data_IF_603463995368
#
_entry.id   IF_603463995368
#
_cell.length_a   1.000
_cell.length_b   1.000
_cell.length_c   1.000
_cell.angle_alpha   90.00
_cell.angle_beta   90.00
_cell.angle_gamma   90.00
#
_symmetry.space_group_name_H-M   'P 1'
#
loop_
_entity.id
_entity.type
_entity.pdbx_description
1 polymer ?
#
# COMPACT_ATOMS: atom_id res chain seq x y z
N UNK A 1 -13.61 -19.80 -33.08
CA UNK A 1 -14.45 -19.34 -32.04
C UNK A 1 -15.30 -18.37 -32.57
N UNK A 2 -16.89 -18.05 -31.78
CA UNK A 2 -17.75 -17.20 -32.20
C UNK A 2 -17.88 -16.01 -32.15
N UNK A 3 -17.83 -14.69 -33.06
CA UNK A 3 -18.09 -13.52 -32.82
C UNK A 3 -18.44 -13.41 -31.51
N UNK A 4 -19.27 -14.04 -30.97
CA UNK A 4 -20.25 -13.76 -29.63
C UNK A 4 -19.10 -13.88 -28.55
N UNK A 5 -18.88 -14.90 -28.76
CA UNK A 5 -17.70 -15.90 -27.12
C UNK A 5 -16.40 -14.64 -27.32
N UNK A 6 -16.32 -13.94 -28.71
CA UNK A 6 -15.39 -13.07 -28.44
C UNK A 6 -15.53 -11.98 -27.68
N UNK A 7 -16.92 -11.36 -27.80
CA UNK A 7 -17.43 -9.88 -27.18
C UNK A 7 -17.42 -10.25 -25.60
N UNK A 8 -18.32 -11.24 -25.46
CA UNK A 8 -18.09 -11.84 -24.21
C UNK A 8 -17.10 -11.88 -23.67
N UNK A 9 -16.36 -12.63 -23.67
CA UNK A 9 -14.33 -12.80 -23.48
C UNK A 9 -13.88 -11.34 -23.53
N UNK A 10 -14.08 -10.29 -24.38
CA UNK A 10 -13.63 -9.23 -24.02
C UNK A 10 -14.44 -8.47 -22.95
N UNK A 11 -15.95 -8.74 -23.14
CA UNK A 11 -16.54 -8.09 -21.30
C UNK A 11 -15.97 -8.91 -20.40
N UNK A 12 -15.75 -9.92 -20.29
CA UNK A 12 -15.39 -10.76 -18.67
C UNK A 12 -13.51 -10.03 -18.77
N UNK A 13 -12.71 -10.13 -19.74
CA UNK A 13 -11.05 -9.32 -19.22
C UNK A 13 -11.49 -7.88 -18.53
N UNK A 14 -12.60 -7.16 -19.05
CA UNK A 14 -12.82 -5.59 -18.91
C UNK A 14 -13.40 -5.53 -17.48
N UNK A 15 -14.03 -7.17 -17.10
CA UNK A 15 -14.77 -6.61 -15.66
C UNK A 15 -13.66 -7.13 -14.55
N UNK A 16 -12.45 -8.12 -15.32
CA UNK A 16 -11.53 -8.88 -14.29
C UNK A 16 -10.40 -7.62 -13.92
N UNK A 17 -10.16 -6.71 -15.73
CA UNK A 17 -9.37 -5.88 -15.22
C UNK A 17 -9.65 -4.69 -14.05
N UNK A 18 -11.22 -4.41 -14.09
CA UNK A 18 -11.70 -3.24 -13.25
C UNK A 18 -11.80 -3.53 -12.12
N UNK A 19 -12.08 -4.95 -11.50
CA UNK A 19 -11.98 -5.36 -9.95
C UNK A 19 -11.06 -5.87 -9.88
N UNK A 20 -9.75 -5.93 -10.45
CA UNK A 20 -8.10 -6.17 -10.02
C UNK A 20 -7.58 -4.95 -9.71
N UNK A 21 -7.54 -3.93 -11.32
CA UNK A 21 -6.70 -2.26 -10.65
C UNK A 21 -7.71 -1.42 -9.47
N UNK A 22 -9.31 -1.80 -9.66
CA UNK A 22 -9.85 -1.38 -7.78
C UNK A 22 -8.89 -2.20 -6.91
N UNK A 23 -8.85 -3.36 -6.76
CA UNK A 23 -8.05 -3.78 -5.79
C UNK A 23 -7.03 -3.60 -5.49
N UNK A 24 -5.98 -3.64 -6.44
CA UNK A 24 -4.59 -3.22 -6.39
C UNK A 24 -4.42 -1.71 -5.69
N UNK A 25 -5.47 -1.07 -5.98
CA UNK A 25 -5.58 0.83 -5.90
C UNK A 25 -5.62 1.00 -4.30
N UNK A 26 -6.54 0.02 -3.89
CA UNK A 26 -6.89 0.13 -2.84
C UNK A 26 -6.10 -0.57 -1.69
N UNK A 27 -4.77 -1.86 -1.95
CA UNK A 27 -3.98 -2.42 -1.34
C UNK A 27 -2.95 -1.10 -0.96
N UNK A 28 -2.34 -0.62 -2.44
CA UNK A 28 -1.36 0.37 -2.40
C UNK A 28 -2.05 1.46 -1.59
N UNK A 29 -3.10 1.93 -1.44
CA UNK A 29 -3.42 3.05 -0.82
C UNK A 29 -3.46 2.71 0.84
N UNK A 30 -3.75 1.48 1.00
CA UNK A 30 -3.51 0.98 2.38
C UNK A 30 -2.41 1.04 3.13
N UNK A 31 -1.88 0.11 2.08
CA UNK A 31 0.05 0.08 2.84
C UNK A 31 0.51 1.30 2.99
N UNK A 32 0.38 2.51 1.70
CA UNK A 32 1.01 3.62 1.76
C UNK A 32 0.58 4.39 3.25
N UNK A 33 -1.01 4.12 3.18
CA UNK A 33 -1.35 4.76 4.56
C UNK A 33 -0.76 4.72 5.90
N UNK A 34 -1.09 3.04 5.80
CA UNK A 34 -0.44 2.07 6.90
C UNK A 34 1.63 2.20 7.49
N UNK A 35 2.19 2.90 6.30
CA UNK A 35 3.74 2.98 6.64
C UNK A 35 3.37 4.58 7.10
N UNK A 36 2.91 5.53 5.96
CA UNK A 36 2.84 7.19 6.34
C UNK A 36 2.40 6.84 8.09
N UNK A 37 0.82 7.04 8.52
CA UNK A 37 1.21 6.41 9.92
C UNK A 37 1.39 6.20 10.56
N UNK A 38 1.79 5.00 10.90
CA UNK A 38 2.90 4.30 11.38
C UNK A 38 4.31 4.96 11.77
N UNK A 39 4.49 5.18 10.53
CA UNK A 39 5.96 5.99 10.86
C UNK A 39 5.80 7.33 11.35
N UNK A 40 4.53 7.51 11.28
CA UNK A 40 4.34 9.36 11.93
C UNK A 40 3.90 9.02 13.48
N UNK A 41 3.13 8.36 13.46
CA UNK A 41 2.48 7.83 15.41
C UNK A 41 3.93 7.63 15.83
N UNK A 42 4.91 6.27 15.25
CA UNK A 42 6.41 5.80 15.79
C UNK A 42 6.97 7.01 16.06
N UNK A 43 7.55 8.06 15.34
CA UNK A 43 8.14 8.93 15.71
C UNK A 43 7.36 10.15 16.65
N UNK A 44 6.24 10.12 16.89
CA UNK A 44 5.83 11.21 17.61
C UNK A 44 5.76 10.39 19.46
N UNK A 45 5.32 9.23 19.25
CA UNK A 45 4.87 8.32 20.68
C UNK A 45 6.21 7.26 21.17
N UNK A 46 7.20 6.92 19.98
CA UNK A 46 8.26 6.36 19.94
C UNK A 46 6.83 4.67 20.40
N UNK A 47 6.55 4.13 19.67
CA UNK A 47 6.03 3.06 19.67
C UNK A 47 6.18 1.56 19.85
N UNK A 48 6.10 1.31 21.23
CA UNK A 48 6.51 -0.50 21.66
C UNK A 48 6.21 -1.10 20.17
N UNK A 49 7.38 -2.58 20.46
CA UNK A 49 7.72 -3.17 19.55
C UNK A 49 6.18 -3.75 19.09
N UNK A 50 5.56 -4.77 19.99
CA UNK A 50 4.39 -5.48 20.14
C UNK A 50 3.20 -4.66 19.01
N UNK A 51 3.15 -3.31 19.06
CA UNK A 51 2.20 -2.21 18.60
C UNK A 51 2.46 -2.21 17.05
N UNK A 52 4.01 -2.04 16.88
CA UNK A 52 4.50 -1.85 15.63
C UNK A 52 4.03 -3.07 14.73
N UNK A 53 4.44 -3.82 15.59
CA UNK A 53 4.21 -6.13 14.98
C UNK A 53 2.42 -6.03 14.74
N UNK A 54 1.61 -5.48 15.29
CA UNK A 54 0.26 -5.61 15.29
C UNK A 54 -0.18 -4.87 14.08
N UNK A 55 0.17 -3.76 13.66
CA UNK A 55 -0.23 -2.56 12.80
C UNK A 55 0.79 -3.58 11.58
N UNK A 56 1.57 -4.02 11.63
CA UNK A 56 2.18 -5.05 10.34
C UNK A 56 1.12 -5.53 9.82
N UNK A 57 1.58 -6.59 11.23
CA UNK A 57 -0.09 -7.68 10.61
C UNK A 57 -1.34 -7.54 10.29
N UNK A 58 -1.90 -6.38 10.92
CA UNK A 58 -3.53 -5.73 10.67
C UNK A 58 -3.31 -5.51 9.49
N UNK A 59 -1.94 -4.69 8.48
CA UNK A 59 -1.96 -3.95 7.13
C UNK A 59 -1.56 -5.12 6.60
N UNK A 60 -1.15 -6.78 6.64
CA UNK A 60 -0.77 -7.37 5.85
C UNK A 60 -2.31 -8.41 5.62
N UNK A 61 -2.79 -8.22 6.76
CA UNK A 61 -3.99 -9.54 6.78
C UNK A 61 -5.30 -8.59 6.36
N UNK A 62 -5.14 -7.03 5.77
CA UNK A 62 -6.26 -6.25 5.63
C UNK A 62 -6.19 -6.07 3.99
N UNK A 63 -4.53 -6.29 3.64
CA UNK A 63 -4.32 -6.00 2.61
C UNK A 63 -4.33 -7.65 1.74
N UNK A 64 -4.04 -8.63 2.44
CA UNK A 64 -4.57 -10.45 2.03
C UNK A 64 -5.97 -10.36 1.79
N UNK A 65 -6.96 -10.23 2.82
CA UNK A 65 -8.05 -10.23 2.57
C UNK A 65 -8.84 -9.51 1.43
N UNK A 66 -8.09 -8.18 1.03
CA UNK A 66 -8.53 -7.59 -0.24
C UNK A 66 -8.17 -8.23 -1.17
N UNK A 67 -6.72 -8.41 -1.35
CA UNK A 67 -6.37 -9.36 -2.42
C UNK A 67 -6.97 -11.00 -2.78
N UNK A 68 -7.62 -11.38 -1.23
CA UNK A 68 -8.22 -12.60 -1.93
C UNK A 68 -9.66 -12.25 -2.43
N UNK A 69 -10.32 -11.22 -1.69
CA UNK A 69 -11.60 -11.25 -2.13
C UNK A 69 -11.83 -10.44 -3.84
N UNK A 70 -10.74 -9.62 -4.15
CA UNK A 70 -10.76 -9.22 -5.39
C UNK A 70 -9.67 -9.47 -6.44
N UNK A 71 -8.49 -9.96 -6.15
CA UNK A 71 -8.03 -10.77 -6.81
C UNK A 71 -7.96 -12.28 -7.40
N UNK A 72 -7.91 -12.93 -5.93
CA UNK A 72 -7.76 -14.48 -6.14
C UNK A 72 -9.28 -14.56 -6.46
N UNK A 73 -10.11 -14.59 -5.75
CA UNK A 73 -11.92 -14.99 -5.72
C UNK A 73 -12.89 -14.58 -7.50
N UNK A 74 -12.60 -13.50 -8.00
CA UNK A 74 -12.68 -13.17 -9.02
C UNK A 74 -11.71 -14.16 -10.34
N UNK A 75 -10.38 -14.87 -10.08
CA UNK A 75 -9.52 -15.64 -11.13
C UNK A 75 -9.95 -16.60 -10.97
N UNK A 76 -10.23 -17.57 -9.57
CA UNK A 76 -10.92 -18.80 -9.35
C UNK A 76 -12.32 -19.05 -9.71
N UNK A 77 -13.21 -17.74 -9.57
CA UNK A 77 -14.51 -17.93 -10.51
C UNK A 77 -14.66 -18.18 -11.83
N UNK A 78 -15.08 -19.23 -12.31
CA UNK A 78 -15.16 -19.84 -13.71
C UNK A 78 -16.60 -18.47 -13.72
N UNK A 79 -15.60 -17.87 -14.44
CA UNK A 79 -16.80 -16.89 -14.85
C UNK A 79 -17.94 -17.51 -16.08
N UNK A 80 -19.12 -18.09 -15.87
CA UNK A 80 -19.68 -18.80 -16.88
C UNK A 80 -19.84 -17.94 -17.73
N UNK A 81 -20.04 -18.20 -19.21
CA UNK A 81 -20.40 -17.23 -20.16
C UNK A 81 -21.72 -17.44 -20.23
N UNK A 82 -23.02 -17.92 -19.48
CA UNK A 82 -24.41 -17.61 -19.06
C UNK A 82 -24.45 -16.82 -18.36
N UNK A 83 -23.47 -16.60 -16.78
CA UNK A 83 -23.90 -15.21 -16.29
C UNK A 83 -23.91 -14.26 -16.55
N UNK A 84 -22.90 -14.55 -17.10
CA UNK A 84 -22.37 -13.02 -18.43
C UNK A 84 -23.70 -12.60 -19.19
N UNK A 85 -24.11 -13.23 -19.75
CA UNK A 85 -25.46 -13.29 -21.04
C UNK A 85 -26.37 -13.11 -19.98
N UNK A 86 -26.45 -13.36 -18.93
CA UNK A 86 -27.75 -12.91 -18.16
C UNK A 86 -27.92 -11.78 -17.66
N UNK A 87 -26.49 -11.69 -17.23
CA UNK A 87 -26.30 -9.66 -16.29
C UNK A 87 -26.29 -8.63 -18.02
N UNK A 88 -25.85 -9.23 -18.90
CA UNK A 88 -26.03 -8.01 -19.75
C UNK A 88 -27.38 -7.67 -20.18
N UNK A 89 -28.18 -9.06 -20.32
CA UNK A 89 -29.99 -9.25 -20.21
C UNK A 89 -30.62 -8.16 -19.60
N UNK A 90 -30.17 -8.68 -17.98
CA UNK A 90 -30.69 -7.64 -17.13
C UNK A 90 -30.85 -6.74 -17.06
N UNK A 91 -29.93 -5.67 -18.00
CA UNK A 91 -29.43 -4.26 -18.41
C UNK A 91 -30.25 -3.98 -19.82
N UNK A 92 -30.43 -5.21 -20.56
CA UNK A 92 -30.89 -4.94 -22.02
C UNK A 92 -32.54 -5.38 -22.06
N UNK A 93 -33.49 -5.49 -21.67
CA UNK A 93 -34.61 -6.05 -21.52
C UNK A 93 -34.95 -6.20 -22.99
N UNK A 94 -34.68 -5.66 -23.97
CA UNK A 94 -34.98 -5.62 -25.36
C UNK A 94 -34.13 -7.23 -26.08
N UNK A 95 -33.16 -7.54 -25.57
CA UNK A 95 -32.35 -8.95 -26.01
C UNK A 95 -33.40 -9.99 -25.62
N UNK A 96 -34.34 -10.18 -25.01
CA UNK A 96 -35.63 -10.97 -24.34
C UNK A 96 -35.09 -12.52 -24.98
N UNK A 97 -34.29 -13.13 -23.72
CA UNK A 97 -33.36 -14.30 -23.43
C UNK A 97 -32.30 -14.93 -25.00
N UNK A 98 -32.40 -13.94 -26.14
CA UNK A 98 -31.51 -14.46 -26.74
C UNK A 98 -29.99 -14.73 -27.05
N UNK A 99 -29.77 -14.12 -25.93
CA UNK A 99 -28.24 -14.12 -25.49
C UNK A 99 -27.52 -15.49 -24.08
N UNK A 100 -28.10 -15.54 -23.52
CA UNK A 100 -28.34 -16.53 -23.08
C UNK A 100 -28.90 -17.82 -23.88
N UNK A 101 -29.68 -18.04 -24.55
CA UNK A 101 -30.35 -18.79 -25.20
C UNK A 101 -29.30 -19.14 -26.57
N UNK A 102 -28.39 -18.36 -26.71
CA UNK A 102 -27.20 -18.62 -27.74
C UNK A 102 -26.12 -19.06 -27.30
N UNK A 103 -26.05 -18.91 -25.93
CA UNK A 103 -24.72 -19.70 -24.90
C UNK A 103 -25.03 -20.59 -24.85
N UNK A 104 -26.53 -20.99 -24.36
CA UNK A 104 -26.34 -22.28 -23.98
C UNK A 104 -26.28 -23.38 -25.09
N UNK A 105 -26.52 -23.07 -26.36
CA UNK A 105 -26.73 -23.71 -27.46
C UNK A 105 -24.94 -23.89 -27.81
N UNK A 106 -24.45 -22.84 -27.38
CA UNK A 106 -22.55 -23.02 -27.96
C UNK A 106 -22.23 -24.26 -27.20
N UNK A 107 -22.33 -23.97 -25.93
CA UNK A 107 -21.95 -24.86 -24.49
C UNK A 107 -22.40 -26.31 -25.12
N UNK A 108 -23.86 -26.62 -25.62
CA UNK A 108 -23.96 -27.77 -25.67
C UNK A 108 -23.67 -28.50 -26.99
N UNK A 109 -23.05 -27.09 -27.90
CA UNK A 109 -22.57 -27.92 -29.46
C UNK A 109 -20.79 -28.45 -29.03
N UNK A 110 -20.64 -27.94 -27.36
CA UNK A 110 -19.63 -28.98 -27.39
C UNK A 110 -19.56 -29.76 -26.89
N UNK A 111 -20.82 -30.31 -26.46
CA UNK A 111 -21.51 -31.60 -25.32
C UNK A 111 -21.86 -32.59 -26.31
N UNK A 112 -21.86 -34.13 -25.97
CA UNK A 112 -21.68 -35.52 -26.59
C UNK A 112 -22.99 -35.32 -26.79
N UNK A 113 -24.74 -34.72 -26.78
CA UNK A 113 -25.65 -34.42 -26.75
C UNK A 113 -26.10 -33.33 -27.78
N UNK A 114 -26.50 -34.55 -29.22
CA UNK A 114 -26.77 -33.46 -30.38
C UNK A 114 -28.04 -33.42 -30.45
N UNK A 115 -29.39 -33.74 -29.34
CA UNK A 115 -30.82 -34.10 -30.04
C UNK A 115 -31.35 -32.64 -30.91
N UNK A 116 -31.04 -31.72 -30.93
CA UNK A 116 -31.54 -30.37 -31.64
C UNK A 116 -30.88 -30.25 -32.84
N UNK A 117 -31.93 -29.73 -33.87
CA UNK A 117 -31.15 -29.50 -35.54
C UNK A 117 -30.41 -28.47 -35.89
N UNK A 118 -29.06 -28.91 -36.21
CA UNK A 118 -28.47 -28.08 -36.39
C UNK A 118 -28.52 -26.24 -37.11
N UNK A 119 -29.06 -26.33 -37.95
CA UNK A 119 -29.84 -25.23 -38.81
C UNK A 119 -30.49 -24.23 -37.95
N UNK A 120 -31.17 -24.81 -37.08
CA UNK A 120 -31.76 -23.80 -36.18
C UNK A 120 -31.52 -23.38 -35.05
N UNK A 121 -30.06 -23.74 -34.34
CA UNK A 121 -29.24 -23.68 -33.51
C UNK A 121 -28.33 -22.29 -34.42
N UNK A 122 -28.07 -22.41 -35.52
CA UNK A 122 -27.29 -21.57 -36.12
C UNK A 122 -27.72 -20.00 -36.53
N UNK A 123 -29.10 -20.44 -37.17
CA UNK A 123 -30.48 -19.21 -36.99
C UNK A 123 -30.51 -18.42 -35.41
N UNK A 124 -30.85 -19.22 -34.38
CA UNK A 124 -31.09 -18.28 -33.22
C UNK A 124 -29.53 -17.84 -32.43
N UNK A 125 -28.15 -18.04 -33.12
CA UNK A 125 -27.09 -17.75 -32.58
C UNK A 125 -26.71 -16.43 -33.83
N UNK A 126 -27.06 -16.84 -34.35
CA UNK A 126 -27.08 -15.48 -36.13
C UNK A 126 -27.88 -14.28 -35.80
N UNK A 127 -29.10 -14.61 -34.95
CA UNK A 127 -30.39 -13.53 -34.73
C UNK A 127 -30.19 -13.20 -33.11
N UNK A 128 -29.99 -13.61 -32.16
CA UNK A 128 -28.65 -13.46 -31.35
C UNK A 128 -27.59 -12.45 -31.21
N UNK A 129 -26.70 -12.41 -32.67
CA UNK A 129 -25.57 -11.78 -33.15
C UNK A 129 -26.82 -10.28 -33.71
N UNK A 130 -27.28 -10.45 -34.65
CA UNK A 130 -27.42 -9.54 -35.07
C UNK A 130 -28.32 -8.46 -34.08
N UNK A 131 -29.13 -8.85 -32.83
CA UNK A 131 -29.38 -7.90 -32.11
C UNK A 131 -28.35 -7.40 -30.96
N UNK A 132 -27.40 -8.16 -30.25
CA UNK A 132 -26.40 -7.69 -29.90
C UNK A 132 -24.91 -7.11 -30.62
N UNK A 133 -25.58 -6.71 -32.16
CA UNK A 133 -24.22 -5.86 -31.96
C UNK A 133 -25.18 -4.26 -32.16
N UNK A 134 -26.66 -4.11 -31.90
CA UNK A 134 -26.84 -2.80 -31.77
C UNK A 134 -26.70 -2.25 -30.18
N UNK A 135 -26.56 -3.10 -29.54
CA UNK A 135 -25.99 -2.58 -28.16
C UNK A 135 -24.13 -2.48 -27.39
N UNK A 136 -24.50 -1.83 -26.74
CA UNK A 136 -22.68 -1.60 -26.16
C UNK A 136 -22.47 -2.18 -25.04
N UNK A 137 -22.01 -3.62 -24.40
CA UNK A 137 -21.79 -3.73 -23.57
C UNK A 137 -20.81 -3.27 -22.22
N UNK A 138 -20.45 -1.42 -22.47
CA UNK A 138 -19.76 -1.61 -22.02
C UNK A 138 -20.35 -0.75 -20.77
N UNK A 139 -21.46 -0.10 -20.51
CA UNK A 139 -22.22 0.28 -19.44
C UNK A 139 -22.42 -0.43 -18.67
N UNK A 140 -22.30 -2.26 -18.73
CA UNK A 140 -22.63 -3.05 -18.04
C UNK A 140 -21.74 -3.28 -16.59
N UNK A 141 -20.76 -2.86 -17.26
CA UNK A 141 -19.50 -2.39 -16.12
C UNK A 141 -19.74 -1.30 -15.57
N UNK A 142 -20.16 -1.17 -14.29
CA UNK A 142 -20.15 -0.02 -13.81
C UNK A 142 -18.67 0.44 -12.87
N UNK A 143 -18.41 1.51 -13.39
CA UNK A 143 -16.87 1.75 -12.89
C UNK A 143 -17.09 2.84 -11.71
N UNK A 144 -18.38 2.27 -10.85
CA UNK A 144 -18.67 2.88 -9.80
C UNK A 144 -17.38 3.25 -8.78
N UNK A 145 -16.19 3.47 -8.47
CA UNK A 145 -15.91 3.41 -7.01
C UNK A 145 -14.42 3.29 -7.87
N UNK A 146 -14.22 3.20 -9.34
CA UNK A 146 -12.73 3.27 -10.38
C UNK A 146 -12.31 4.78 -9.35
N UNK A 147 -12.84 5.93 -9.83
CA UNK A 147 -13.05 7.21 -9.50
C UNK A 147 -12.41 7.39 -8.30
N UNK A 148 -12.84 6.71 -6.95
CA UNK A 148 -13.03 6.90 -5.79
C UNK A 148 -11.26 6.02 -5.37
N UNK A 149 -11.37 4.90 -5.51
CA UNK A 149 -10.32 3.99 -5.52
C UNK A 149 -8.91 4.68 -6.03
N UNK A 150 -8.97 5.42 -7.52
CA UNK A 150 -8.15 6.08 -7.94
C UNK A 150 -7.57 7.45 -7.10
N UNK A 151 -8.68 8.16 -6.77
CA UNK A 151 -8.02 9.44 -5.67
C UNK A 151 -7.43 8.88 -4.76
N UNK A 152 -8.06 8.15 -4.08
CA UNK A 152 -7.34 7.65 -2.45
C UNK A 152 -5.88 7.21 -3.11
N UNK A 153 -5.79 6.46 -4.31
CA UNK A 153 -4.08 6.09 -4.80
C UNK A 153 -3.57 6.82 -4.91
N UNK A 154 -3.99 7.99 -5.75
CA UNK A 154 -3.41 9.24 -5.81
C UNK A 154 -3.05 10.45 -4.23
N UNK A 155 -4.01 10.17 -3.67
CA UNK A 155 -4.10 11.36 -1.97
C UNK A 155 -2.70 10.43 -2.05
N UNK A 156 -3.23 9.62 -1.17
CA UNK A 156 -2.33 8.51 -0.40
C UNK A 156 -0.85 8.08 -1.01
N UNK A 157 -0.83 7.98 -2.51
CA UNK A 157 0.64 8.06 -3.10
C UNK A 157 1.60 9.53 -3.08
N UNK A 158 0.83 10.42 -3.32
CA UNK A 158 0.77 12.15 -3.00
C UNK A 158 1.57 12.21 -1.79
N UNK A 159 1.24 11.69 -0.97
CA UNK A 159 1.58 11.96 0.67
C UNK A 159 2.81 11.28 0.69
N UNK A 160 2.39 9.98 0.47
CA UNK A 160 3.76 8.93 0.54
C UNK A 160 5.33 9.33 -0.24
N UNK A 161 5.09 9.62 -1.42
CA UNK A 161 6.10 10.27 -2.26
C UNK A 161 6.54 12.18 -1.73
N UNK A 162 5.58 12.91 -1.18
CA UNK A 162 6.36 14.07 -0.30
C UNK A 162 6.94 13.95 0.73
N UNK A 163 6.49 12.94 1.25
CA UNK A 163 7.33 12.11 3.07
C UNK A 163 8.49 11.68 2.33
N UNK A 164 8.74 11.32 1.78
CA UNK A 164 9.87 10.19 0.36
C UNK A 164 10.69 10.96 0.25
N UNK A 165 10.21 12.33 -0.49
CA UNK A 165 11.14 13.69 -1.06
C UNK A 165 11.77 14.56 -0.35
N UNK A 166 10.80 15.16 0.84
CA UNK A 166 10.89 15.92 1.92
C UNK A 166 11.82 15.39 2.97
N UNK A 167 11.66 13.88 3.68
CA UNK A 167 12.66 13.37 4.17
C UNK A 167 12.92 12.08 4.38
N UNK A 168 14.10 11.88 3.38
CA UNK A 168 14.43 10.87 2.86
C UNK A 168 15.12 9.65 3.95
N UNK A 169 15.83 10.23 5.24
CA UNK A 169 16.34 9.60 5.97
C UNK A 169 15.31 8.91 6.85
N UNK A 170 14.33 9.88 7.00
CA UNK A 170 12.84 9.43 8.16
C UNK A 170 12.01 8.39 7.61
N UNK A 171 12.01 8.95 6.18
CA UNK A 171 11.19 7.71 5.19
C UNK A 171 12.06 6.41 5.67
N UNK A 172 12.92 6.29 5.24
CA UNK A 172 13.71 5.22 5.44
C UNK A 172 13.78 4.72 6.60
N UNK A 173 13.96 5.17 7.44
CA UNK A 173 13.84 4.76 9.22
C UNK A 173 12.54 3.80 9.43
N UNK A 174 11.46 5.03 9.12
CA UNK A 174 10.72 4.26 8.90
C UNK A 174 9.54 3.18 8.37
N UNK A 175 10.88 2.98 6.71
CA UNK A 175 9.84 1.85 6.69
C UNK A 175 10.77 0.68 7.13
N UNK A 176 12.00 0.68 7.46
CA UNK A 176 12.68 -0.69 8.51
C UNK A 176 11.83 -1.08 9.61
N UNK A 177 11.45 0.23 10.12
CA UNK A 177 11.06 -0.29 11.52
C UNK A 177 9.64 -1.18 11.13
N UNK A 178 9.00 -0.34 10.41
CA UNK A 178 7.80 -1.38 10.04
C UNK A 178 7.79 -2.11 9.68
N UNK A 179 9.30 -2.62 8.90
CA UNK A 179 9.23 -4.12 7.99
C UNK A 179 9.97 -5.01 8.96
N UNK A 180 10.69 -4.18 10.13
CA UNK A 180 10.86 -5.09 10.89
C UNK A 180 11.04 -4.57 12.48
N UNK A 181 9.40 -4.87 13.27
CA UNK A 181 9.01 -4.74 13.98
C UNK A 181 9.58 -4.95 15.65
N UNK A 182 10.80 -5.71 15.64
CA UNK A 182 11.65 -5.70 16.31
C UNK A 182 13.25 -5.14 16.21
N UNK A 183 13.28 -4.74 15.21
CA UNK A 183 14.45 -4.22 15.08
C UNK A 183 15.18 -3.17 15.87
N UNK A 184 16.37 -2.84 16.48
CA UNK A 184 16.81 -2.24 16.82
C UNK A 184 16.86 -0.97 16.79
N UNK A 185 16.79 -0.21 15.61
CA UNK A 185 16.61 0.90 14.37
C UNK A 185 16.11 2.00 15.47
N UNK A 186 17.19 2.72 15.98
CA UNK A 186 17.04 3.63 16.16
C UNK A 186 16.37 5.14 15.62
N UNK A 187 15.66 6.12 15.69
CA UNK A 187 15.39 7.37 14.74
C UNK A 187 16.64 7.90 14.78
N UNK A 188 17.31 8.44 14.03
CA UNK A 188 18.45 9.50 13.63
C UNK A 188 18.29 10.41 14.47
N UNK A 189 19.17 10.13 15.93
CA UNK A 189 19.12 11.23 16.55
C UNK A 189 19.72 12.88 15.64
N UNK A 190 19.10 13.95 16.03
CA UNK A 190 19.82 14.86 15.30
C UNK A 190 20.45 15.69 15.77
N UNK A 191 20.97 15.28 17.48
CA UNK A 191 21.97 15.60 18.24
C UNK A 191 23.11 14.45 18.72
N UNK A 192 23.85 14.66 18.28
CA UNK A 192 25.40 13.52 18.33
C UNK A 192 25.95 14.24 19.55
N UNK A 193 26.26 13.61 20.43
CA UNK A 193 27.06 14.23 21.54
C UNK A 193 28.77 12.87 21.54
N UNK A 194 29.78 13.18 21.30
CA UNK A 194 30.55 12.06 21.87
C UNK A 194 31.59 12.90 22.76
N UNK A 195 31.64 12.64 23.57
CA UNK A 195 31.87 12.98 25.39
C UNK A 195 33.26 12.24 24.93
N UNK A 196 34.71 13.36 25.32
CA UNK A 196 35.85 12.68 25.32
C UNK A 196 36.66 13.11 26.39
N UNK A 197 36.53 12.51 27.71
CA UNK A 197 36.99 13.08 28.98
C UNK A 197 38.00 12.01 29.99
N UNK A 198 38.79 11.91 29.88
CA UNK A 198 39.54 11.07 31.08
C UNK A 198 39.16 10.59 32.12
N UNK A 199 39.30 8.99 32.36
CA UNK A 199 38.24 8.23 32.85
C UNK A 199 38.82 8.57 34.41
N UNK A 200 40.61 8.72 34.68
CA UNK A 200 40.72 9.09 36.06
C UNK A 200 41.56 10.09 35.83
N UNK A 201 41.42 11.15 36.92
CA UNK A 201 42.51 11.93 37.47
C UNK A 201 42.82 12.14 39.02
N UNK A 202 44.05 12.74 39.06
CA UNK A 202 44.13 12.71 40.30
C UNK A 202 43.68 13.81 41.46
N UNK A 203 42.95 13.04 42.73
CA UNK A 203 42.60 13.77 43.74
C UNK A 203 42.97 15.03 43.54
N UNK A 204 42.45 16.53 43.80
CA UNK A 204 42.33 17.94 43.68
C UNK A 204 43.23 18.60 42.15
N UNK A 205 43.24 17.83 40.88
CA UNK A 205 43.85 17.86 39.18
C UNK A 205 42.56 18.60 38.90
N UNK A 206 42.23 19.73 37.89
CA UNK A 206 41.40 19.96 37.02
C UNK A 206 41.17 19.03 36.20
N UNK A 207 39.53 18.75 36.36
CA UNK A 207 38.99 18.00 35.27
C UNK A 207 38.61 18.40 33.85
N UNK A 208 39.39 18.16 32.69
CA UNK A 208 38.80 18.91 31.58
C UNK A 208 37.57 17.65 30.72
N UNK A 209 36.71 18.37 30.64
CA UNK A 209 35.72 17.37 29.33
C UNK A 209 35.54 18.06 28.45
N UNK A 210 35.77 17.46 27.66
CA UNK A 210 35.99 17.97 26.32
C UNK A 210 34.14 17.13 25.37
N UNK A 211 33.45 17.54 25.05
CA UNK A 211 32.33 17.01 24.29
C UNK A 211 32.46 17.69 22.80
N UNK A 212 32.34 16.82 21.61
CA UNK A 212 32.11 16.93 20.37
C UNK A 212 30.47 16.77 20.31
N UNK A 213 29.71 18.18 20.07
CA UNK A 213 28.45 18.22 19.44
C UNK A 213 28.82 18.06 17.96
N UNK A 214 27.76 17.00 17.48
CA UNK A 214 27.75 17.15 15.92
C UNK A 214 26.10 17.16 15.93
N UNK A 215 25.72 17.83 14.47
CA UNK A 215 24.22 17.98 14.17
C UNK A 215 23.74 19.05 14.81
N UNK A 216 22.23 19.34 15.05
CA UNK A 216 21.84 20.51 15.35
C UNK A 216 22.20 20.48 16.60
N UNK A 217 22.89 21.99 17.19
CA UNK A 217 23.86 22.27 18.29
C UNK A 217 22.36 22.63 19.32
N UNK A 218 21.99 22.29 20.40
CA UNK A 218 20.91 22.46 21.32
C UNK A 218 21.40 24.02 21.90
N UNK A 219 21.03 25.10 22.55
CA UNK A 219 21.23 26.01 23.09
C UNK A 219 22.17 25.78 24.51
N UNK A 220 21.87 25.15 25.38
CA UNK A 220 21.67 24.64 26.38
C UNK A 220 22.25 22.80 26.53
N UNK A 221 23.33 22.51 27.17
CA UNK A 221 23.44 21.16 27.64
C UNK A 221 23.33 21.04 29.53
N UNK A 222 23.14 19.67 29.60
CA UNK A 222 23.72 19.95 31.50
C UNK A 222 24.36 18.70 31.58
N UNK A 223 25.74 18.87 32.22
CA UNK A 223 26.40 17.85 32.44
C UNK A 223 26.49 17.37 34.05
N UNK A 224 26.22 15.91 34.33
CA UNK A 224 25.59 15.33 35.22
C UNK A 224 27.10 15.11 35.79
N UNK A 225 27.44 15.42 36.71
CA UNK A 225 28.42 14.46 37.76
C UNK A 225 28.53 13.81 38.22
N UNK A 226 28.72 12.45 38.43
CA UNK A 226 28.58 11.16 39.94
C UNK A 226 29.47 11.05 40.22
N UNK A 227 29.82 11.66 41.45
CA UNK A 227 31.13 11.05 42.31
C UNK A 227 30.71 9.60 42.82
N UNK A 228 31.71 8.93 43.41
CA UNK A 228 31.50 7.49 44.33
C UNK A 228 31.17 8.06 45.64
N UNK A 229 29.57 7.40 46.32
CA UNK A 229 29.64 8.22 47.90
C UNK A 229 29.61 9.57 48.10
N UNK A 230 28.73 10.82 46.74
CA UNK A 230 28.84 11.74 47.08
C UNK A 230 27.05 11.82 46.16
N UNK A 231 26.47 13.18 45.86
CA UNK A 231 25.23 13.10 45.46
C UNK A 231 25.57 13.68 44.15
N UNK A 232 24.85 13.61 42.94
CA UNK A 232 24.95 14.14 41.76
C UNK A 232 25.12 15.31 41.43
N UNK A 233 26.37 16.12 40.79
CA UNK A 233 26.17 17.79 40.74
C UNK A 233 25.68 17.67 39.34
N UNK A 234 24.59 18.70 39.13
CA UNK A 234 24.29 18.83 37.68
C UNK A 234 25.05 20.63 37.53
N UNK A 235 25.26 20.47 36.19
CA UNK A 235 25.75 21.82 35.92
C UNK A 235 25.35 22.07 34.22
N UNK A 236 24.55 23.39 34.02
CA UNK A 236 23.94 23.36 32.81
C UNK A 236 24.88 24.76 32.19
N UNK A 237 24.82 24.38 31.29
CA UNK A 237 26.08 25.18 30.57
C UNK A 237 25.58 25.63 28.85
N UNK A 238 25.80 27.17 28.36
CA UNK A 238 25.37 27.50 26.91
C UNK A 238 26.24 27.00 26.19
N UNK A 239 26.09 26.08 25.17
CA UNK A 239 26.71 25.58 24.07
C UNK A 239 27.51 26.89 23.10
N UNK A 240 28.09 27.69 23.37
CA UNK A 240 28.89 28.71 22.40
C UNK A 240 29.69 27.52 21.11
N UNK A 241 28.75 28.02 19.66
CA UNK A 241 29.55 27.52 18.46
C UNK A 241 31.05 28.10 18.78
N UNK A 242 31.88 27.25 19.00
CA UNK A 242 33.09 27.93 18.25
C UNK A 242 33.10 28.25 16.64
N UNK A 243 32.93 28.90 16.36
CA UNK A 243 33.19 29.45 14.85
C UNK A 243 34.93 29.31 14.75
N UNK A 244 35.13 28.30 13.81
CA UNK A 244 36.27 27.77 13.41
C UNK A 244 36.76 29.34 13.23
N UNK A 245 37.91 29.31 14.37
CA UNK A 245 39.14 30.61 14.48
C UNK A 245 40.14 29.46 13.12
N UNK A 246 40.63 30.48 12.40
CA UNK A 246 41.08 29.64 11.39
C UNK A 246 42.76 28.69 12.02
N UNK A 247 42.86 27.86 11.05
CA UNK A 247 44.12 27.73 10.57
C UNK A 247 45.43 28.57 10.43
N UNK A 248 45.81 28.93 11.86
CA UNK A 248 47.51 29.74 11.63
C UNK A 248 48.12 29.03 13.22
N UNK A 249 48.95 27.90 12.05
CA UNK A 249 50.13 27.74 12.06
C UNK A 249 49.91 26.93 13.51
#
# INVERSE_FOLDING_TARGET
MNPLQQRLAALRRRLRFVVTFRGVCWIIAIVCLALAAGGLLDWRVHLPDLVRALLLAGTLSGAGCIAYRYLLRPLWARSDDLSLALQVEARYPALNDALASAVQFLEQADGLDSSSSPSLRKEAVQRALGLAKGFDFRPVVSARGIGAAGLSLAGAGTLALFLTLAYPQLAWTAFLRFANPFGGHDWPRQTQLEIKARTRTARNEAFEVHAIVRGVVPERAVVEYQFEGAAPLKEAYEITRRAEAGELQ
#
